data_IF_024173518463
#
_entry.id   IF_024173518463
#
_cell.length_a   1.000
_cell.length_b   1.000
_cell.length_c   1.000
_cell.angle_alpha   90.00
_cell.angle_beta   90.00
_cell.angle_gamma   90.00
#
_symmetry.space_group_name_H-M   'P 1'
#
loop_
_entity.id
_entity.type
_entity.pdbx_description
1 polymer ?
#
# COMPACT_ATOMS: atom_id res chain seq x y z
N UNK A 1 -5.75 22.26 -1.48
CA UNK A 1 -7.01 21.47 -2.46
C UNK A 1 -6.04 19.93 -2.83
N UNK A 2 -6.48 19.45 -3.22
CA UNK A 2 -6.11 18.30 -3.46
C UNK A 2 -5.49 18.04 -4.54
N UNK A 3 -4.33 18.08 -4.71
CA UNK A 3 -3.18 18.40 -5.82
C UNK A 3 -2.35 17.49 -6.15
N UNK A 4 -2.18 15.91 -5.51
CA UNK A 4 -1.85 14.73 -5.66
C UNK A 4 -2.63 14.29 -6.95
N UNK A 5 -1.87 13.79 -7.39
CA UNK A 5 -2.59 12.37 -8.26
C UNK A 5 -1.66 11.22 -8.48
N UNK A 6 -2.06 10.34 -7.96
CA UNK A 6 -1.22 9.00 -8.64
C UNK A 6 -0.68 8.50 -9.54
N UNK A 7 -1.33 8.83 -10.61
CA UNK A 7 -1.24 8.30 -12.26
C UNK A 7 0.27 8.77 -12.79
N UNK A 8 1.10 9.45 -11.78
CA UNK A 8 2.03 10.35 -12.39
C UNK A 8 3.10 9.11 -11.88
N UNK A 9 3.26 8.75 -10.76
CA UNK A 9 3.77 7.90 -9.99
C UNK A 9 4.09 6.48 -9.78
N UNK A 10 2.06 6.08 -10.24
CA UNK A 10 2.19 4.33 -10.39
C UNK A 10 2.54 3.61 -10.82
N UNK A 11 3.05 2.65 -10.58
CA UNK A 11 4.27 1.65 -10.54
C UNK A 11 5.68 1.98 -10.49
N UNK A 12 5.90 3.08 -9.75
CA UNK A 12 7.31 3.17 -8.89
C UNK A 12 7.58 2.29 -7.84
N UNK A 13 8.76 2.37 -7.52
CA UNK A 13 9.48 2.00 -6.41
C UNK A 13 8.65 1.71 -5.24
N UNK A 14 8.03 3.11 -4.43
CA UNK A 14 6.82 2.99 -3.55
C UNK A 14 5.98 2.00 -3.20
N UNK A 15 5.26 1.87 -4.80
CA UNK A 15 4.36 0.77 -5.36
C UNK A 15 4.85 -0.71 -5.26
N UNK A 16 5.80 -0.64 -5.41
CA UNK A 16 6.57 -2.15 -5.13
C UNK A 16 6.52 -2.50 -3.78
N UNK A 17 6.94 -1.64 -3.02
CA UNK A 17 7.06 -2.18 -1.34
C UNK A 17 5.63 -2.30 -1.06
N UNK A 18 4.75 -1.01 -1.51
CA UNK A 18 2.98 -1.04 -0.90
C UNK A 18 2.33 -2.28 -1.08
N UNK A 19 2.49 -2.83 -2.56
CA UNK A 19 1.73 -4.02 -3.32
C UNK A 19 1.91 -5.07 -2.86
N UNK A 20 3.55 -5.26 -2.77
CA UNK A 20 4.30 -6.57 -2.48
C UNK A 20 3.43 -7.39 -1.09
N UNK A 21 3.71 -5.91 -0.09
CA UNK A 21 3.74 -6.43 1.22
C UNK A 21 1.83 -6.13 1.24
N UNK A 22 1.31 -5.53 0.72
CA UNK A 22 -0.29 -5.75 0.35
C UNK A 22 -0.83 -7.29 0.03
N UNK A 23 0.20 -7.70 -1.28
CA UNK A 23 -0.13 -9.11 -1.29
C UNK A 23 -0.01 -9.97 -0.73
N UNK A 24 1.04 -10.12 -0.08
CA UNK A 24 1.42 -11.27 1.01
C UNK A 24 0.47 -10.60 2.11
N UNK A 25 0.02 -10.19 2.73
CA UNK A 25 -1.02 -9.87 3.64
C UNK A 25 -2.08 -10.49 3.27
N UNK A 26 -3.16 -10.03 2.25
CA UNK A 26 -4.28 -10.70 1.65
C UNK A 26 -4.16 -12.55 1.39
N UNK A 27 -2.68 -12.61 0.89
CA UNK A 27 -2.69 -14.32 0.46
C UNK A 27 -2.91 -15.18 1.72
N UNK A 28 -2.27 -14.46 3.11
CA UNK A 28 -1.93 -14.90 4.35
C UNK A 28 -3.84 -14.95 5.09
N UNK A 29 -4.45 -13.78 4.87
CA UNK A 29 -5.86 -13.32 5.46
C UNK A 29 -6.65 -14.77 4.38
N UNK A 30 -6.56 -15.29 3.17
CA UNK A 30 -7.08 -16.41 2.06
C UNK A 30 -6.64 -17.55 2.76
N UNK A 31 -5.58 -17.37 3.99
CA UNK A 31 -5.87 -19.24 4.05
C UNK A 31 -6.69 -19.36 5.29
N UNK A 32 -7.28 -19.13 5.59
CA UNK A 32 -8.40 -19.16 6.46
C UNK A 32 -9.39 -18.75 5.79
N UNK A 33 -11.00 -20.04 5.60
CA UNK A 33 -12.12 -19.84 5.29
C UNK A 33 -12.77 -19.28 6.45
N UNK A 34 -12.90 -17.71 6.67
CA UNK A 34 -13.33 -16.99 7.42
C UNK A 34 -13.33 -15.81 6.39
N UNK A 35 -14.43 -15.08 6.37
CA UNK A 35 -14.65 -14.20 5.80
C UNK A 35 -13.79 -12.93 6.90
N UNK A 36 -13.15 -12.62 5.74
CA UNK A 36 -12.32 -10.66 5.90
C UNK A 36 -13.25 -9.23 5.55
N UNK A 37 -12.68 -8.20 6.18
CA UNK A 37 -12.75 -6.64 5.43
C UNK A 37 -11.55 -6.34 4.68
N UNK A 38 -11.28 -6.00 3.64
CA UNK A 38 -10.46 -4.86 2.68
C UNK A 38 -11.50 -3.85 3.08
N UNK A 39 -10.11 -2.71 3.84
CA UNK A 39 -10.73 -1.28 3.78
C UNK A 39 -9.73 -0.63 3.50
N UNK A 40 -9.72 0.15 2.79
CA UNK A 40 -8.64 1.06 2.11
C UNK A 40 -8.94 2.73 1.92
N UNK A 41 -8.49 3.46 2.72
CA UNK A 41 -8.42 4.83 3.12
C UNK A 41 -8.01 5.80 1.89
N UNK A 42 -7.54 5.38 1.42
CA UNK A 42 -6.94 6.30 -0.08
C UNK A 42 -6.56 5.74 -1.51
N UNK A 43 -7.72 4.86 -1.47
CA UNK A 43 -7.99 3.87 -2.59
C UNK A 43 -7.54 4.37 -4.49
N UNK A 44 -7.40 5.97 -4.47
CA UNK A 44 -6.94 6.51 -6.38
C UNK A 44 -8.04 6.14 -7.00
N UNK A 45 -7.48 5.84 -8.03
CA UNK A 45 -8.61 5.44 -9.40
C UNK A 45 -8.60 4.22 -9.46
N UNK A 46 -7.60 2.74 -8.87
CA UNK A 46 -7.30 2.13 -8.64
C UNK A 46 -6.72 1.43 -10.05
N UNK A 47 -6.76 1.22 -11.15
CA UNK A 47 -5.99 1.43 -12.93
C UNK A 47 -5.61 2.50 -13.14
N UNK A 48 -4.21 2.28 -13.60
CA UNK A 48 -3.31 3.43 -13.93
C UNK A 48 -3.22 3.56 -15.80
N UNK A 49 -3.02 3.63 -16.69
CA UNK A 49 -2.91 4.38 -18.01
C UNK A 49 -0.92 4.06 -17.67
N UNK A 50 -0.10 2.94 -17.99
CA UNK A 50 1.24 3.64 -18.10
C UNK A 50 1.81 4.36 -19.26
N UNK A 51 0.65 4.15 -20.34
CA UNK A 51 1.20 4.69 -21.75
C UNK A 51 0.66 6.21 -21.85
N UNK A 52 -0.01 6.68 -20.91
CA UNK A 52 -0.65 8.10 -20.91
C UNK A 52 -0.38 9.26 -20.57
N UNK A 53 -0.52 10.24 -20.46
CA UNK A 53 0.25 11.64 -20.95
C UNK A 53 1.29 11.41 -18.95
N UNK A 54 0.33 11.24 -18.07
CA UNK A 54 0.71 12.09 -16.71
C UNK A 54 1.60 10.32 -15.97
N UNK A 55 1.77 9.32 -16.56
CA UNK A 55 2.80 8.42 -16.13
C UNK A 55 3.87 8.31 -17.25
N UNK A 56 3.60 9.04 -18.64
CA UNK A 56 4.94 9.28 -19.51
C UNK A 56 5.64 10.45 -19.21
N UNK A 57 4.75 10.97 -18.38
CA UNK A 57 5.65 12.45 -18.25
C UNK A 57 6.48 12.57 -17.32
N UNK A 58 7.11 11.72 -16.44
CA UNK A 58 7.38 11.59 -15.09
C UNK A 58 8.59 10.12 -15.51
N UNK A 59 7.46 9.13 -15.48
CA UNK A 59 8.07 7.91 -16.07
C UNK A 59 8.79 6.83 -15.00
N UNK A 60 8.23 7.04 -13.84
CA UNK A 60 8.65 6.40 -12.09
C UNK A 60 8.80 5.33 -12.76
N UNK A 61 7.69 4.38 -13.25
CA UNK A 61 7.44 2.78 -13.40
C UNK A 61 8.90 2.23 -14.37
N UNK A 62 9.58 2.80 -14.46
CA UNK A 62 10.63 2.10 -15.68
C UNK A 62 11.35 2.22 -14.57
N UNK A 63 11.34 2.97 -13.47
CA UNK A 63 12.68 2.13 -12.31
C UNK A 63 11.84 1.43 -10.74
N UNK A 64 10.57 1.19 -11.07
CA UNK A 64 9.77 0.36 -10.55
C UNK A 64 9.41 -0.99 -11.21
N UNK A 65 7.96 -1.46 -11.50
CA UNK A 65 7.44 -2.09 -12.22
C UNK A 65 8.07 -3.03 -13.47
N UNK A 66 8.50 -2.43 -14.00
CA UNK A 66 9.19 -2.76 -15.04
C UNK A 66 10.76 -3.13 -14.80
N UNK A 67 11.35 -2.94 -13.66
CA UNK A 67 12.91 -3.54 -13.45
C UNK A 67 12.44 -5.02 -12.82
N UNK A 68 10.93 -4.76 -12.15
CA UNK A 68 10.72 -6.24 -11.58
C UNK A 68 10.61 -7.19 -12.66
N UNK A 69 9.65 -6.81 -13.90
CA UNK A 69 9.43 -7.38 -15.09
C UNK A 69 10.56 -7.66 -16.12
N UNK A 70 11.57 -7.31 -16.14
CA UNK A 70 12.93 -7.37 -16.77
C UNK A 70 13.53 -8.37 -15.80
N UNK A 71 13.84 -8.20 -14.89
CA UNK A 71 14.68 -9.33 -13.42
C UNK A 71 14.52 -10.72 -14.20
N UNK A 72 15.33 -11.32 -14.58
CA UNK A 72 16.35 -12.62 -15.17
C UNK A 72 15.82 -13.32 -13.74
N UNK A 73 15.45 -13.32 -12.48
CA UNK A 73 15.45 -14.06 -11.59
C UNK A 73 15.42 -13.69 -9.77
N UNK A 74 13.57 -13.67 -9.85
CA UNK A 74 13.12 -13.22 -8.53
C UNK A 74 12.90 -14.28 -7.34
N UNK A 75 13.00 -14.08 -6.49
CA UNK A 75 12.51 -14.70 -5.15
C UNK A 75 11.17 -15.17 -5.25
N UNK A 76 10.82 -15.90 -4.54
CA UNK A 76 9.31 -17.10 -5.01
C UNK A 76 8.26 -16.11 -4.76
N UNK A 77 8.24 -15.85 -3.34
CA UNK A 77 6.95 -14.86 -3.39
C UNK A 77 7.03 -13.57 -3.86
N UNK A 78 8.48 -13.12 -4.59
CA UNK A 78 8.36 -11.64 -5.18
C UNK A 78 7.98 -12.01 -6.98
N UNK A 79 8.59 -13.12 -7.27
CA UNK A 79 8.16 -14.23 -8.63
C UNK A 79 6.31 -14.44 -9.11
N UNK A 80 6.09 -14.37 -7.74
CA UNK A 80 4.32 -14.82 -7.70
C UNK A 80 3.28 -13.58 -7.57
N UNK A 81 4.26 -12.43 -6.85
CA UNK A 81 3.61 -11.16 -7.29
C UNK A 81 3.18 -10.46 -8.19
N UNK A 82 4.61 -10.51 -9.36
CA UNK A 82 4.82 -10.32 -10.64
C UNK A 82 4.42 -10.55 -11.42
N UNK A 83 4.44 -12.01 -11.29
CA UNK A 83 3.11 -13.28 -12.20
C UNK A 83 1.64 -12.58 -11.57
N UNK A 84 1.18 -12.34 -10.91
CA UNK A 84 -0.13 -12.08 -10.13
C UNK A 84 -0.77 -10.66 -10.97
N UNK A 85 0.37 -9.56 -10.60
CA UNK A 85 -0.03 -8.52 -11.33
C UNK A 85 -0.23 -8.47 -12.82
N UNK A 86 0.65 -9.02 -13.78
CA UNK A 86 0.22 -9.36 -15.09
C UNK A 86 -1.19 -10.05 -15.54
N UNK A 87 -1.35 -11.11 -14.77
CA UNK A 87 -2.59 -11.96 -14.88
C UNK A 87 -4.05 -11.04 -14.71
N UNK A 88 -4.10 -10.05 -13.75
CA UNK A 88 -4.75 -9.62 -12.88
C UNK A 88 -5.37 -8.36 -14.38
N UNK A 89 -3.92 -8.06 -15.07
CA UNK A 89 -4.56 -6.55 -15.64
C UNK A 89 -5.03 -7.41 -16.87
N UNK A 90 -5.98 -6.03 -17.13
CA UNK A 90 -7.15 -6.10 -18.39
C UNK A 90 -6.06 -6.15 -19.98
N UNK A 91 -5.14 -4.84 -19.59
CA UNK A 91 -3.89 -5.14 -20.79
C UNK A 91 -2.45 -4.76 -19.98
N UNK A 92 -1.74 -4.82 -20.91
CA UNK A 92 -0.70 -4.77 -20.83
C UNK A 92 0.13 -3.63 -20.56
N UNK A 93 -0.40 -2.14 -20.97
CA UNK A 93 -0.16 -0.93 -20.78
C UNK A 93 -0.51 -0.39 -19.26
N UNK A 94 -1.40 -1.24 -18.97
CA UNK A 94 -1.76 -0.53 -17.42
C UNK A 94 -0.95 -1.00 -15.72
N UNK A 95 -1.10 -0.25 -15.10
CA UNK A 95 -0.49 -0.87 -13.70
C UNK A 95 -1.45 -0.96 -12.80
N UNK A 96 -1.79 -1.80 -11.55
CA UNK A 96 -3.15 -1.77 -10.92
C UNK A 96 -2.62 -1.00 -9.58
N UNK A 97 -3.47 0.03 -9.01
CA UNK A 97 -3.45 0.53 -7.71
C UNK A 97 -3.89 -0.99 -6.47
N UNK A 98 -3.94 -0.65 -5.10
CA UNK A 98 -4.18 -0.89 -4.49
C UNK A 98 -5.69 -1.64 -3.87
N UNK A 99 -6.60 -1.39 -4.74
CA UNK A 99 -7.76 -1.59 -4.62
C UNK A 99 -7.84 -2.72 -6.07
N UNK A 100 -7.95 -2.63 -7.10
CA UNK A 100 -7.63 -3.32 -8.11
C UNK A 100 -6.74 -4.54 -7.54
N UNK A 101 -5.58 -4.65 -6.90
CA UNK A 101 -4.98 -6.02 -6.65
C UNK A 101 -5.57 -6.45 -5.32
N UNK A 102 -6.32 -5.58 -4.25
CA UNK A 102 -6.92 -6.74 -3.66
C UNK A 102 -8.66 -7.35 -3.98
N UNK A 103 -8.79 -6.11 -5.15
CA UNK A 103 -10.01 -6.96 -5.84
C UNK A 103 -9.96 -8.83 -6.12
N UNK A 104 -8.72 -8.49 -6.85
CA UNK A 104 -8.03 -10.01 -7.61
C UNK A 104 -8.10 -11.05 -6.41
N UNK A 105 -7.25 -10.51 -5.49
CA UNK A 105 -7.26 -11.36 -4.48
C UNK A 105 -8.55 -12.15 -3.02
N UNK A 106 -9.27 -10.82 -2.84
CA UNK A 106 -10.57 -11.40 -2.13
C UNK A 106 -11.33 -12.07 -2.53
N UNK A 107 -11.98 -12.76 -1.93
CA UNK A 107 -12.48 -13.87 -2.17
C UNK A 107 -14.78 -13.56 -1.94
N UNK A 108 -15.04 -14.55 -2.44
CA UNK A 108 -16.81 -14.50 -2.86
C UNK A 108 -17.25 -13.95 -1.25
N UNK A 109 -16.73 -14.49 -0.22
CA UNK A 109 -17.25 -14.46 0.82
C UNK A 109 -16.53 -12.99 1.65
N UNK A 110 -15.73 -12.04 0.91
CA UNK A 110 -14.98 -10.78 1.73
C UNK A 110 -15.43 -9.81 1.24
N UNK A 111 -15.51 -8.60 1.83
CA UNK A 111 -15.78 -7.11 1.25
C UNK A 111 -15.06 -6.33 1.22
N UNK A 112 -15.19 -6.00 0.26
CA UNK A 112 -13.89 -4.25 0.07
C UNK A 112 -14.79 -2.53 0.29
N UNK A 113 -14.00 -2.17 0.93
CA UNK A 113 -14.34 -0.76 1.32
C UNK A 113 -13.40 0.17 1.09
N UNK A 114 -13.69 1.14 0.36
CA UNK A 114 -12.74 1.67 -0.45
C UNK A 114 -13.09 3.21 -0.46
N UNK A 115 -12.62 3.66 0.01
CA UNK A 115 -12.69 5.10 -0.18
C UNK A 115 -11.59 6.08 -0.98
N UNK A 116 -12.47 7.15 -1.53
CA UNK A 116 -11.64 8.31 -2.60
C UNK A 116 -12.14 9.53 -2.10
N UNK A 117 -11.45 10.61 -1.68
CA UNK A 117 -12.03 12.08 -1.81
C UNK A 117 -11.55 13.18 -2.64
N UNK A 118 -10.94 12.48 -4.00
CA UNK A 118 -10.50 13.28 -5.47
C UNK A 118 -11.35 12.97 -6.30
N UNK A 119 -12.01 13.86 -6.55
CA UNK A 119 -13.89 13.50 -7.25
C UNK A 119 -13.21 12.76 -8.63
N UNK A 120 -11.94 13.35 -9.17
CA UNK A 120 -11.93 12.53 -10.75
C UNK A 120 -11.49 11.12 -10.51
N UNK A 121 -10.90 11.05 -9.50
CA UNK A 121 -10.49 9.91 -9.16
C UNK A 121 -11.51 8.49 -8.69
N UNK A 122 -12.42 9.08 -7.80
CA UNK A 122 -13.35 8.67 -7.60
C UNK A 122 -14.26 7.93 -8.61
N UNK A 123 -14.71 9.04 -9.35
CA UNK A 123 -15.12 8.56 -10.84
C UNK A 123 -14.43 7.17 -11.36
N UNK A 124 -13.19 7.41 -11.43
CA UNK A 124 -12.15 6.42 -12.04
C UNK A 124 -12.33 4.75 -11.36
N UNK A 125 -12.77 4.84 -9.99
CA UNK A 125 -12.68 4.13 -8.71
C UNK A 125 -13.57 3.42 -9.57
N UNK A 126 -14.73 4.32 -9.37
CA UNK A 126 -16.09 3.69 -9.26
C UNK A 126 -16.52 2.91 -10.53
N UNK A 127 -15.87 3.12 -11.39
CA UNK A 127 -15.77 2.64 -12.97
C UNK A 127 -15.25 1.18 -13.24
N UNK A 128 -14.02 1.26 -12.45
CA UNK A 128 -13.04 0.42 -12.66
C UNK A 128 -13.36 -0.69 -11.83
N UNK A 129 -14.04 -0.75 -10.59
CA UNK A 129 -14.64 -1.67 -10.22
C UNK A 129 -16.38 -2.31 -10.08
N UNK A 130 -17.21 -1.41 -10.53
CA UNK A 130 -18.35 -2.00 -11.26
C UNK A 130 -18.40 -3.25 -11.98
N UNK A 131 -17.17 -3.21 -12.97
CA UNK A 131 -16.40 -3.73 -14.43
C UNK A 131 -16.20 -5.17 -13.66
N UNK A 132 -15.97 -5.67 -12.29
CA UNK A 132 -15.15 -6.76 -11.99
C UNK A 132 -16.05 -6.90 -10.65
N UNK A 133 -16.75 -6.24 -10.02
CA UNK A 133 -17.33 -6.73 -8.72
C UNK A 133 -18.57 -6.22 -8.51
N UNK A 134 -19.67 -7.12 -8.06
CA UNK A 134 -20.97 -6.60 -7.50
C UNK A 134 -20.75 -5.95 -6.41
N UNK A 135 -21.75 -4.61 -6.70
CA UNK A 135 -21.87 -3.76 -5.64
C UNK A 135 -21.83 -4.01 -3.98
N UNK A 136 -22.58 -5.26 -3.89
CA UNK A 136 -22.54 -6.11 -2.48
C UNK A 136 -21.49 -6.31 -2.14
N UNK A 137 -20.07 -6.35 -2.45
CA UNK A 137 -19.08 -6.97 -2.03
C UNK A 137 -18.02 -5.47 -2.16
N UNK A 138 -18.10 -4.87 -3.11
CA UNK A 138 -17.03 -3.95 -2.91
C UNK A 138 -18.27 -2.32 -3.17
N UNK A 139 -17.55 -1.84 -2.25
CA UNK A 139 -18.46 -0.22 -1.86
C UNK A 139 -17.60 0.57 -2.09
N UNK A 140 -17.51 1.28 -2.90
CA UNK A 140 -16.93 2.76 -3.38
C UNK A 140 -17.60 4.14 -2.50
N UNK A 141 -16.87 4.97 -2.32
CA UNK A 141 -17.53 6.16 -1.19
C UNK A 141 -16.15 6.98 -1.80
N UNK A 142 -16.95 8.21 -1.76
CA UNK A 142 -16.49 9.44 -1.83
C UNK A 142 -16.69 10.12 -0.97
N UNK A 143 -15.65 9.82 0.72
CA UNK A 143 -15.69 10.41 1.57
C UNK A 143 -14.59 10.47 2.37
N UNK A 144 -14.12 10.88 3.34
CA UNK A 144 -12.74 11.22 4.18
C UNK A 144 -12.53 9.77 4.81
N UNK A 145 -11.59 9.23 4.03
CA UNK A 145 -11.46 7.40 4.53
C UNK A 145 -10.96 7.48 5.94
N UNK A 146 -10.28 8.26 6.77
CA UNK A 146 -10.16 8.16 8.02
C UNK A 146 -11.19 8.23 8.79
N UNK A 147 -12.61 9.02 8.50
CA UNK A 147 -13.72 8.55 9.38
C UNK A 147 -14.74 7.51 8.63
N UNK A 148 -14.01 7.57 7.72
CA UNK A 148 -14.69 6.40 6.70
C UNK A 148 -14.48 4.59 7.66
N UNK A 149 -12.83 4.94 7.57
CA UNK A 149 -12.74 3.31 8.39
C UNK A 149 -12.78 3.43 9.65
N UNK A 150 -13.14 4.56 10.36
CA UNK A 150 -13.64 4.81 12.08
C UNK A 150 -15.02 4.12 12.20
N UNK A 151 -15.83 4.72 11.33
CA UNK A 151 -17.58 4.39 11.38
C UNK A 151 -17.74 2.59 10.79
N UNK A 152 -16.10 1.66 10.36
CA UNK A 152 -16.75 0.92 9.78
C UNK A 152 -15.76 0.04 10.98
N UNK A 153 -15.23 0.19 11.92
CA UNK A 153 -15.19 -0.66 12.99
C UNK A 153 -15.82 -0.96 14.04
N UNK A 154 -15.96 -2.35 14.72
CA UNK A 154 -15.30 -3.07 14.18
C UNK A 154 -16.16 -3.79 12.85
N UNK A 155 -15.80 -4.58 12.29
CA UNK A 155 -16.37 -5.13 11.09
C UNK A 155 -16.81 -6.67 11.80
N UNK A 156 -18.55 -6.70 10.84
CA UNK A 156 -18.69 -7.91 11.33
C UNK A 156 -17.94 -8.93 11.15
N UNK A 157 -17.21 -9.57 10.25
CA UNK A 157 -16.60 -10.65 10.55
C UNK A 157 -15.47 -10.81 11.85
N UNK A 158 -15.50 -9.35 12.50
CA UNK A 158 -14.42 -9.20 13.07
C UNK A 158 -12.47 -9.51 12.72
N UNK A 159 -12.73 -9.28 11.69
CA UNK A 159 -11.47 -9.73 10.85
C UNK A 159 -11.04 -8.63 9.63
N UNK A 160 -10.24 -7.62 9.25
CA UNK A 160 -9.59 -7.19 8.78
C UNK A 160 -8.21 -6.53 8.15
N UNK A 161 -8.65 -6.92 7.07
CA UNK A 161 -7.37 -5.96 6.55
C UNK A 161 -7.24 -4.30 5.80
N UNK A 162 -6.93 -3.48 6.64
CA UNK A 162 -6.67 -1.83 6.71
C UNK A 162 -5.56 -1.32 6.04
N UNK A 163 -5.80 -0.74 5.08
CA UNK A 163 -4.74 -0.01 4.11
C UNK A 163 -5.07 1.53 4.69
N UNK A 164 -3.82 2.26 4.94
CA UNK A 164 -3.37 3.46 5.32
C UNK A 164 -2.59 4.15 4.11
N UNK A 165 -3.20 4.69 3.20
CA UNK A 165 -1.79 5.29 2.26
C UNK A 165 -2.15 7.04 1.89
N UNK A 166 -2.13 7.71 2.39
CA UNK A 166 -2.27 9.46 2.48
C UNK A 166 -1.65 9.73 1.46
N UNK A 167 -2.18 11.31 0.73
CA UNK A 167 -0.64 12.11 -0.19
C UNK A 167 0.35 12.17 0.81
N UNK A 168 -0.08 12.54 1.42
CA UNK A 168 1.40 13.15 2.62
C UNK A 168 1.92 14.41 2.37
N UNK A 169 0.70 15.36 1.21
CA UNK A 169 1.19 16.81 0.99
C UNK A 169 1.61 17.59 1.97
N UNK A 170 0.61 17.29 3.39
CA UNK A 170 0.65 18.52 4.52
C UNK A 170 1.41 17.37 5.59
N UNK A 171 1.61 18.49 6.47
CA UNK A 171 2.23 18.07 7.55
C UNK A 171 1.78 17.48 8.45
N UNK A 172 -0.01 17.79 8.69
CA UNK A 172 -1.24 17.34 9.03
C UNK A 172 -1.26 16.20 8.84
N UNK A 173 -1.40 15.98 7.38
CA UNK A 173 -1.51 14.24 7.06
C UNK A 173 -0.57 12.86 8.19
N UNK A 174 0.33 13.56 8.77
CA UNK A 174 1.16 12.62 9.65
C UNK A 174 0.33 12.27 11.44
N UNK A 175 0.22 13.56 11.87
CA UNK A 175 -0.87 13.54 12.68
C UNK A 175 -1.75 12.56 12.69
N UNK A 176 -2.33 12.81 11.20
CA UNK A 176 -3.96 12.38 11.31
C UNK A 176 -3.81 10.72 11.02
N UNK A 177 -2.49 10.15 10.64
CA UNK A 177 -2.25 8.60 10.36
C UNK A 177 -2.56 8.30 11.97
N UNK A 178 -1.59 8.78 12.59
CA UNK A 178 -1.28 8.39 14.11
C UNK A 178 -2.42 8.94 14.99
N UNK A 179 -3.26 9.52 14.60
CA UNK A 179 -4.39 9.90 15.94
C UNK A 179 -5.39 8.93 15.11
N UNK A 180 -6.06 8.54 13.71
CA UNK A 180 -7.13 7.90 13.08
C UNK A 180 -6.43 6.12 14.03
N UNK A 181 -5.34 5.90 13.70
CA UNK A 181 -4.59 4.73 14.80
C UNK A 181 -5.01 3.92 15.64
N UNK A 182 -4.55 5.19 16.96
CA UNK A 182 -5.34 5.41 18.22
C UNK A 182 -6.34 4.93 18.36
N UNK A 183 -7.37 5.80 17.02
CA UNK A 183 -8.79 5.56 17.20
C UNK A 183 -9.64 4.13 17.28
N UNK A 184 -8.67 3.77 16.01
CA UNK A 184 -9.08 2.51 15.09
C UNK A 184 -8.85 1.29 15.83
N UNK A 185 -7.72 1.22 16.77
CA UNK A 185 -7.03 0.05 17.64
C UNK A 185 -8.13 -0.08 18.89
N UNK A 186 -8.51 1.40 19.55
CA UNK A 186 -9.33 1.46 20.38
C UNK A 186 -10.61 0.86 19.93
N UNK A 187 -11.41 1.10 18.73
CA UNK A 187 -12.22 -0.21 18.45
C UNK A 187 -12.74 -1.24 17.61
N UNK A 188 -11.28 -2.09 17.44
CA UNK A 188 -10.62 -2.90 17.22
C UNK A 188 -9.08 -3.56 17.16
N UNK A 189 -8.83 -3.72 18.14
CA UNK A 189 -7.10 -4.07 18.38
C UNK A 189 -6.70 -4.98 17.97
N UNK A 190 -7.46 -6.01 17.32
CA UNK A 190 -7.23 -7.08 16.22
C UNK A 190 -6.68 -6.66 14.88
N UNK A 191 -7.33 -5.93 14.40
CA UNK A 191 -7.16 -5.52 12.98
C UNK A 191 -5.55 -5.35 12.65
N UNK A 192 -6.06 -5.93 11.06
CA UNK A 192 -4.43 -6.15 10.31
C UNK A 192 -4.05 -4.55 9.92
N UNK A 193 -3.67 -3.59 10.76
CA UNK A 193 -3.58 -1.68 10.07
C UNK A 193 -1.80 -1.97 9.27
N UNK A 194 -2.05 -1.31 8.37
CA UNK A 194 -0.99 -1.33 7.00
C UNK A 194 -0.99 0.07 6.66
N UNK A 195 -0.06 0.55 7.31
CA UNK A 195 0.36 2.65 6.79
C UNK A 195 1.67 2.48 5.98
N UNK A 196 0.79 3.06 4.85
CA UNK A 196 2.45 3.62 3.86
C UNK A 196 2.55 4.66 4.04
N UNK A 197 4.16 4.97 3.83
CA UNK A 197 4.20 6.48 3.89
C UNK A 197 5.94 6.63 3.03
N UNK A 198 5.79 8.06 2.95
CA UNK A 198 6.91 8.23 2.21
C UNK A 198 8.44 8.29 3.08
N UNK A 199 9.89 8.03 2.63
CA UNK A 199 11.25 8.77 2.72
C UNK A 199 11.29 9.61 2.60
N UNK A 200 11.32 11.16 3.28
CA UNK A 200 11.69 11.82 2.85
C UNK A 200 12.31 13.15 3.85
N UNK A 201 13.58 13.71 3.17
CA UNK A 201 14.39 14.62 4.18
C UNK A 201 13.16 15.30 5.41
N UNK A 202 11.87 15.73 5.46
CA UNK A 202 11.55 16.02 6.42
C UNK A 202 11.53 15.50 7.34
N UNK A 203 11.03 16.48 8.42
CA UNK A 203 11.20 15.59 10.06
C UNK A 203 9.91 14.90 10.02
N UNK A 204 8.66 15.30 10.10
CA UNK A 204 7.81 14.46 10.03
C UNK A 204 7.50 13.02 9.21
N UNK A 205 8.14 12.85 8.04
CA UNK A 205 7.77 11.69 7.73
C UNK A 205 9.38 11.25 8.75
N UNK A 206 10.32 11.51 9.23
CA UNK A 206 11.85 10.65 9.88
C UNK A 206 11.18 10.01 11.30
N UNK A 207 9.98 10.90 11.99
CA UNK A 207 9.70 10.82 13.30
C UNK A 207 8.25 9.57 13.05
N UNK A 208 7.41 9.79 11.87
CA UNK A 208 6.73 8.98 11.69
C UNK A 208 6.86 7.19 12.27
N UNK A 209 7.95 6.52 11.90
CA UNK A 209 7.72 5.26 12.30
C UNK A 209 7.99 4.89 14.70
N UNK A 210 8.58 6.00 14.93
CA UNK A 210 8.40 5.97 16.39
C UNK A 210 7.41 6.36 16.36
N UNK A 211 6.56 6.96 16.46
CA UNK A 211 5.17 7.39 16.65
C UNK A 211 3.97 6.58 16.74
N UNK A 212 4.86 5.77 15.41
CA UNK A 212 3.55 4.18 15.41
C UNK A 212 3.88 3.31 16.37
N UNK A 213 5.53 3.39 16.36
CA UNK A 213 6.08 2.42 17.55
C UNK A 213 5.72 2.63 18.86
N UNK A 214 5.22 3.52 18.99
CA UNK A 214 4.25 4.15 20.61
C UNK A 214 2.94 3.84 20.42
N UNK A 215 2.36 3.77 19.41
CA UNK A 215 1.14 3.26 19.30
C UNK A 215 0.79 1.33 19.49
N UNK A 216 1.39 1.15 19.11
CA UNK A 216 1.69 -0.79 19.01
C UNK A 216 3.09 -0.76 19.51
N UNK A 217 3.29 -0.94 20.39
CA UNK A 217 4.70 -1.17 20.73
C UNK A 217 5.61 -2.18 21.29
N UNK A 218 4.57 -3.95 21.54
CA UNK A 218 4.79 -4.76 21.24
C UNK A 218 4.06 -5.82 19.99
N UNK A 219 3.55 -5.45 18.98
CA UNK A 219 3.29 -6.38 17.81
C UNK A 219 3.19 -5.75 16.49
N UNK A 220 4.17 -5.17 16.15
CA UNK A 220 4.47 -4.28 14.46
C UNK A 220 5.73 -5.38 14.02
N UNK A 221 5.49 -4.94 12.77
CA UNK A 221 6.64 -5.09 11.66
C UNK A 221 6.51 -3.88 10.97
N UNK A 222 8.04 -3.46 10.43
CA UNK A 222 8.09 -1.96 9.91
C UNK A 222 9.02 -2.22 9.23
N UNK A 223 9.08 -1.74 7.74
CA UNK A 223 9.89 -2.27 6.64
C UNK A 223 10.13 -0.99 6.14
N UNK A 224 11.03 -0.90 5.96
CA UNK A 224 11.53 0.70 4.47
C UNK A 224 12.02 -0.04 3.47
N UNK A 225 12.25 0.51 2.26
CA UNK A 225 12.95 0.69 1.10
C UNK A 225 13.49 1.79 0.25
N UNK A 226 14.56 2.12 0.65
CA UNK A 226 15.57 3.02 0.10
C UNK A 226 16.19 3.09 -1.15
N UNK A 227 15.78 3.77 -2.03
CA UNK A 227 16.34 3.42 -3.68
C UNK A 227 17.81 4.29 -4.08
N UNK A 228 17.91 5.44 -3.15
CA UNK A 228 19.00 6.25 -3.20
C UNK A 228 19.39 7.51 -2.44
N UNK A 229 20.89 7.40 -2.31
CA UNK A 229 20.77 8.57 -1.22
C UNK A 229 20.10 9.88 -1.20
N UNK A 230 19.57 10.52 0.36
CA UNK A 230 18.82 11.61 0.54
C UNK A 230 19.33 12.56 -0.37
N UNK A 231 18.94 13.45 -1.35
CA UNK A 231 19.71 15.06 -1.94
C UNK A 231 19.71 16.21 -0.97
N UNK A 232 20.52 16.28 -1.34
CA UNK A 232 21.67 17.28 -0.36
C UNK A 232 20.54 18.50 -0.45
N UNK A 233 19.48 18.66 -1.52
CA UNK A 233 18.76 19.93 -1.61
C UNK A 233 17.57 19.42 -1.03
N UNK A 234 17.19 18.24 -0.08
CA UNK A 234 16.13 17.68 0.73
C UNK A 234 14.68 17.27 -0.06
N UNK A 235 15.09 17.31 -1.49
CA UNK A 235 13.76 17.42 -2.34
C UNK A 235 13.66 15.98 -3.04
N UNK A 236 12.52 15.47 -3.02
CA UNK A 236 12.01 14.27 -3.36
C UNK A 236 12.11 12.94 -2.50
N UNK A 237 11.45 12.02 -2.62
CA UNK A 237 11.45 10.45 -2.21
C UNK A 237 12.55 9.76 -2.38
N UNK A 238 13.12 9.57 -1.58
CA UNK A 238 14.25 8.71 -1.56
C UNK A 238 13.84 7.22 -1.27
N UNK A 239 12.83 7.14 -1.03
CA UNK A 239 12.38 5.75 -0.17
C UNK A 239 10.79 5.75 -0.17
N UNK A 240 10.61 4.63 0.61
CA UNK A 240 9.31 4.31 1.09
C UNK A 240 9.20 3.43 2.58
N UNK A 241 8.10 3.52 3.32
CA UNK A 241 8.32 3.05 4.45
C UNK A 241 6.57 1.97 4.40
N UNK A 242 6.56 0.56 5.01
CA UNK A 242 5.21 -0.14 5.40
C UNK A 242 5.17 -0.52 6.48
N UNK A 243 4.53 0.07 7.22
CA UNK A 243 4.64 -0.05 9.19
C UNK A 243 3.19 -0.99 9.21
N UNK A 244 3.32 -2.21 9.79
CA UNK A 244 2.40 -3.12 9.79
C UNK A 244 1.60 -3.00 11.20
N UNK A 245 1.17 -3.02 11.76
CA UNK A 245 0.16 -3.41 13.41
C UNK A 245 -0.32 -5.17 13.04
N UNK A 246 -0.37 -5.49 14.01
CA UNK A 246 -0.67 -6.87 14.07
C UNK A 246 -0.64 -7.49 12.69
N UNK A 247 0.90 -7.82 12.34
CA UNK A 247 1.01 -8.28 10.89
C UNK A 247 0.42 -9.55 10.99
N UNK A 248 0.30 -10.95 10.08
CA UNK A 248 0.61 -11.50 10.02
C UNK A 248 1.66 -12.38 9.77
N UNK A 249 1.99 -13.58 10.54
CA UNK A 249 2.97 -14.38 11.19
C UNK A 249 3.88 -14.58 10.09
N UNK A 250 3.50 -14.78 9.32
CA UNK A 250 4.55 -15.50 8.12
C UNK A 250 5.03 -14.17 7.37
N UNK A 251 4.86 -12.85 7.49
CA UNK A 251 4.93 -11.87 6.75
C UNK A 251 6.51 -11.23 7.12
N UNK A 252 6.71 -11.52 8.22
CA UNK A 252 8.27 -11.14 8.65
C UNK A 252 8.58 -11.99 7.83
N UNK A 253 9.04 -13.22 7.74
CA UNK A 253 10.06 -14.03 7.03
C UNK A 253 9.95 -14.17 5.55
N UNK A 254 8.68 -13.53 5.04
CA UNK A 254 8.62 -13.64 3.41
C UNK A 254 9.06 -12.10 2.94
N UNK A 255 8.72 -10.95 4.03
CA UNK A 255 9.73 -9.56 3.87
C UNK A 255 11.15 -10.01 3.73
N UNK A 256 11.79 -10.72 4.99
CA UNK A 256 13.14 -11.08 4.99
C UNK A 256 13.81 -11.41 3.78
N UNK A 257 13.12 -12.14 3.22
CA UNK A 257 13.50 -13.27 2.21
C UNK A 257 13.27 -12.40 0.76
N UNK A 258 12.73 -11.39 1.04
CA UNK A 258 12.65 -10.81 -0.27
C UNK A 258 12.72 -8.97 -0.59
N UNK A 259 12.84 -8.33 0.44
CA UNK A 259 13.46 -7.67 0.61
C UNK A 259 14.69 -6.65 0.08
N UNK A 260 15.92 -7.86 0.34
CA UNK A 260 17.45 -8.16 -0.83
C UNK A 260 17.17 -7.94 -1.55
N UNK A 261 16.57 -8.31 -2.67
CA UNK A 261 16.32 -8.49 -3.68
C UNK A 261 15.98 -7.35 -4.03
N UNK A 262 14.85 -6.91 -3.64
CA UNK A 262 13.82 -5.85 -4.01
C UNK A 262 14.71 -4.78 -4.41
N UNK A 263 15.81 -4.51 -2.96
CA UNK A 263 16.37 -3.23 -2.86
C UNK A 263 17.40 -3.34 -4.09
N UNK A 264 17.77 -3.79 -4.01
CA UNK A 264 19.24 -4.53 -5.41
C UNK A 264 18.69 -4.02 -6.99
N UNK A 265 17.55 -4.70 -6.94
CA UNK A 265 16.70 -4.34 -8.45
C UNK A 265 16.50 -2.63 -8.74
N UNK A 266 15.99 -2.04 -7.66
CA UNK A 266 14.99 -1.02 -8.00
C UNK A 266 16.16 0.10 -7.50
N UNK A 267 17.42 -0.19 -6.96
CA UNK A 267 18.62 0.53 -6.40
C UNK A 267 18.83 1.58 -7.94
N UNK A 268 18.67 2.87 -7.62
CA UNK A 268 18.98 3.73 -7.99
C UNK A 268 20.44 4.48 -7.61
N UNK A 269 21.27 4.42 -6.76
CA UNK A 269 22.48 4.52 -6.19
C UNK A 269 23.19 3.91 -5.33
N UNK A 270 24.41 3.82 -4.95
CA UNK A 270 24.59 2.83 -3.72
C UNK A 270 24.65 2.57 -2.45
N UNK A 271 23.71 4.00 -2.31
CA UNK A 271 22.74 3.72 -1.26
C UNK A 271 21.50 3.40 -0.95
N UNK A 272 21.29 2.73 -2.19
CA UNK A 272 20.04 1.86 -1.69
C UNK A 272 20.08 0.68 -0.72
N UNK A 273 19.47 0.66 0.01
CA UNK A 273 19.18 -0.52 1.39
C UNK A 273 17.76 -0.61 1.92
N UNK A 274 17.67 -1.49 2.34
CA UNK A 274 16.53 -1.81 3.12
C UNK A 274 16.73 -1.60 4.44
N UNK A 275 15.24 -1.34 5.33
CA UNK A 275 15.32 -1.76 6.92
C UNK A 275 14.34 -2.86 6.96
N UNK A 276 14.55 -3.82 8.01
CA UNK A 276 12.88 -4.27 8.59
C UNK A 276 13.18 -5.10 9.93
N UNK A 277 12.62 -4.17 10.96
CA UNK A 277 12.26 -4.23 12.24
C UNK A 277 10.86 -5.11 12.51
N UNK A 278 11.40 -5.58 13.42
CA UNK A 278 9.93 -6.64 13.72
C UNK A 278 10.13 -6.91 15.09
N UNK A 279 8.88 -6.64 15.73
CA UNK A 279 8.73 -6.86 17.41
C UNK A 279 7.43 -7.63 17.54
N UNK A 280 6.97 -8.60 17.70
CA UNK A 280 5.85 -9.72 17.90
C UNK A 280 5.49 -10.39 19.30
N UNK A 281 4.53 -10.08 20.05
CA UNK A 281 4.02 -11.19 21.02
C UNK A 281 4.65 -12.07 20.93
#
# INVERSE_FOLDING_TARGET
MLSYRHAFHAGNHADMLKHFTLFLVLEYFNRKDKPYWYIDTHSGAGLYDLSGDEAQKVGEYKQGIALLEQADKLPAELAEFVGRLKQILPQDNLYCGSPWLAQALTRDSDKMRLFELHPADFVHLQNNMREVRPARKVQVSQADGYQGLISLLPPPPRRAAVLIDPPYEEKQDYRRVVQVLKDALKRFETGCYMVWYPCLSREESRKLPDELKKIAPDNYLHAELHVHTPRSDGFGMHGSGMFIINPPYMLAEQLQNNLPELAKILAQDAGAHYILEIKTK
#
